data_IF_880463811672
#
_entry.id   IF_880463811672
#
_cell.length_a   1.000
_cell.length_b   1.000
_cell.length_c   1.000
_cell.angle_alpha   90.00
_cell.angle_beta   90.00
_cell.angle_gamma   90.00
#
_symmetry.space_group_name_H-M   'P 1'
#
loop_
_entity.id
_entity.type
_entity.pdbx_description
1 polymer ?
#
# COMPACT_ATOMS: atom_id res chain seq x y z
N UNK A 1 2.29 -1.98 -12.73
CA UNK A 1 2.10 -2.57 -11.55
C UNK A 1 1.23 -2.21 -10.66
N UNK A 2 1.66 -1.31 -9.35
CA UNK A 2 1.16 -1.25 -8.16
C UNK A 2 -0.25 -0.32 -8.42
N UNK A 3 0.08 0.83 -9.43
CA UNK A 3 -1.67 1.48 -9.59
C UNK A 3 -2.73 0.14 -10.12
N UNK A 4 -2.07 -0.30 -11.15
CA UNK A 4 -2.98 -1.47 -11.63
C UNK A 4 -3.77 -2.75 -10.55
N UNK A 5 -2.87 -2.61 -9.23
CA UNK A 5 -3.09 -2.93 -8.46
C UNK A 5 -4.35 -2.80 -7.40
N UNK A 6 -4.08 -0.97 -7.39
CA UNK A 6 -4.44 -0.22 -6.35
C UNK A 6 -5.75 -0.03 -6.92
N UNK A 7 -6.06 -0.07 -8.33
CA UNK A 7 -7.43 0.55 -9.07
C UNK A 7 -8.06 -1.13 -9.06
N UNK A 8 -7.54 -2.34 -9.02
CA UNK A 8 -8.10 -3.37 -9.15
C UNK A 8 -9.34 -4.01 -8.07
N UNK A 9 -10.86 -3.39 -8.14
CA UNK A 9 -11.71 -3.40 -7.28
C UNK A 9 -11.51 -1.92 -5.96
N UNK A 10 -10.98 -1.34 -6.26
CA UNK A 10 -10.75 0.29 -5.42
C UNK A 10 -10.13 0.05 -4.30
N UNK A 11 -8.99 -1.21 -4.73
CA UNK A 11 -8.66 -1.56 -3.62
C UNK A 11 -8.62 -2.61 -2.38
N UNK A 12 -10.43 -3.23 -2.21
CA UNK A 12 -11.25 -3.79 -1.06
C UNK A 12 -10.16 -4.82 -1.43
N UNK A 13 -9.44 -5.66 -1.68
CA UNK A 13 -8.95 -6.61 -2.01
C UNK A 13 -7.63 -6.47 -0.86
N UNK A 14 -7.67 -7.35 0.38
CA UNK A 14 -6.99 -7.42 1.49
C UNK A 14 -4.93 -7.29 1.06
N UNK A 15 -5.22 -7.77 -0.44
CA UNK A 15 -3.72 -8.35 -0.65
C UNK A 15 -3.57 -6.84 -1.41
N UNK A 16 -4.34 -5.82 -1.56
CA UNK A 16 -3.80 -4.73 -2.14
C UNK A 16 -2.54 -3.97 -1.40
N UNK A 17 -1.37 -2.71 -1.63
CA UNK A 17 -0.83 -2.35 -1.45
C UNK A 17 -1.22 -1.35 -0.56
N UNK A 18 -1.07 -1.27 0.77
CA UNK A 18 -1.55 -0.47 1.50
C UNK A 18 -0.33 0.62 1.99
N UNK A 19 0.79 0.43 1.40
CA UNK A 19 1.91 1.46 1.73
C UNK A 19 3.26 1.29 0.59
N UNK A 20 3.87 1.50 0.18
CA UNK A 20 4.69 1.64 -0.78
C UNK A 20 5.94 2.25 -0.10
N UNK A 21 7.23 1.43 0.03
CA UNK A 21 8.88 2.10 0.50
C UNK A 21 9.68 2.17 -0.79
N UNK A 22 9.83 3.24 -1.00
CA UNK A 22 10.62 4.10 -2.16
C UNK A 22 12.15 3.66 -1.59
N UNK A 23 13.40 3.68 -2.25
CA UNK A 23 15.08 3.82 -2.17
C UNK A 23 14.84 5.94 -2.68
N UNK A 24 15.39 6.19 -1.50
CA UNK A 24 16.10 7.85 -2.17
C UNK A 24 15.93 7.63 -3.40
N UNK A 25 17.21 7.10 -3.71
CA UNK A 25 17.65 7.36 -5.34
C UNK A 25 17.42 7.03 -6.60
N UNK A 26 15.70 6.53 -6.08
CA UNK A 26 15.11 6.42 -7.24
C UNK A 26 13.61 6.94 -7.17
N UNK A 27 13.32 7.96 -6.02
CA UNK A 27 12.18 8.05 -5.53
C UNK A 27 11.41 9.18 -6.33
N UNK A 28 11.94 10.34 -7.25
CA UNK A 28 11.36 11.36 -8.26
C UNK A 28 11.08 10.55 -9.26
N UNK A 29 11.76 9.41 -9.91
CA UNK A 29 11.49 8.75 -11.09
C UNK A 29 10.07 7.99 -10.87
N UNK A 30 9.94 7.51 -9.77
CA UNK A 30 8.76 6.49 -9.38
C UNK A 30 7.45 7.44 -9.14
N UNK A 31 7.96 8.82 -8.29
CA UNK A 31 6.51 9.54 -8.08
C UNK A 31 6.35 9.89 -9.49
N UNK A 32 7.37 10.43 -10.61
CA UNK A 32 6.77 11.06 -11.79
C UNK A 32 5.91 9.36 -12.42
N UNK A 33 6.21 8.64 -11.99
CA UNK A 33 5.55 7.15 -12.79
C UNK A 33 4.16 7.11 -12.33
N UNK A 34 4.19 7.45 -10.66
CA UNK A 34 2.50 7.18 -10.42
C UNK A 34 1.67 8.07 -11.01
N UNK A 35 2.30 9.88 -10.78
CA UNK A 35 1.74 10.65 -11.72
C UNK A 35 1.15 10.86 -13.08
N UNK A 36 2.08 10.18 -14.20
CA UNK A 36 1.68 9.88 -15.68
C UNK A 36 0.78 8.69 -15.46
N UNK A 37 0.74 7.71 -14.30
CA UNK A 37 -0.33 6.46 -14.38
C UNK A 37 -1.56 7.22 -13.32
N UNK A 38 -2.24 8.50 -13.26
CA UNK A 38 -3.33 9.07 -12.94
C UNK A 38 -3.49 9.00 -11.12
N UNK A 39 -1.99 9.01 -10.48
CA UNK A 39 -1.83 9.35 -8.88
C UNK A 39 -1.94 10.80 -8.57
N UNK A 40 -2.91 11.43 -7.75
CA UNK A 40 -2.57 12.33 -6.75
C UNK A 40 -2.23 12.45 -5.24
N UNK A 41 -0.94 13.38 -5.85
CA UNK A 41 -0.23 13.16 -4.56
C UNK A 41 -0.95 14.08 -3.84
N UNK A 42 -0.92 13.74 -2.69
CA UNK A 42 -1.56 14.78 -1.35
C UNK A 42 -0.45 15.74 -1.20
N UNK A 43 -1.34 16.95 -0.47
CA UNK A 43 -0.65 18.05 -0.23
C UNK A 43 -0.65 17.48 1.42
N UNK A 44 0.20 18.05 2.54
CA UNK A 44 -0.16 18.22 3.66
C UNK A 44 -0.90 18.39 4.85
N UNK A 45 -1.71 19.20 4.13
CA UNK A 45 -3.28 19.41 4.42
C UNK A 45 -3.89 18.41 3.77
N UNK A 46 -4.10 18.29 2.44
CA UNK A 46 -4.86 16.58 2.42
C UNK A 46 -4.69 15.32 3.16
N UNK A 47 -3.35 15.45 3.49
CA UNK A 47 -2.77 14.38 4.63
C UNK A 47 -3.97 14.13 5.42
N UNK A 48 -3.59 15.34 6.50
CA UNK A 48 -4.35 15.72 7.54
C UNK A 48 -6.10 15.51 7.27
N UNK A 49 -6.72 16.20 6.41
CA UNK A 49 -7.83 15.21 6.17
C UNK A 49 -8.02 14.09 5.57
N UNK A 50 -7.05 13.25 5.01
CA UNK A 50 -7.58 12.08 5.05
C UNK A 50 -7.15 11.19 6.35
N UNK A 51 -6.22 11.56 6.94
CA UNK A 51 -5.85 11.32 8.74
C UNK A 51 -7.01 11.18 9.35
N UNK A 52 -8.06 12.46 9.22
CA UNK A 52 -9.17 12.54 9.99
C UNK A 52 -10.17 11.51 9.62
N UNK A 53 -10.62 11.28 8.58
CA UNK A 53 -11.61 10.09 8.34
C UNK A 53 -11.56 8.51 8.10
N UNK A 54 -10.11 8.25 7.84
CA UNK A 54 -9.18 6.69 7.54
C UNK A 54 -9.39 5.76 8.68
N UNK A 55 -9.75 6.83 10.11
CA UNK A 55 -9.82 5.50 11.22
C UNK A 55 -11.30 6.41 12.04
N UNK A 56 -11.62 5.73 12.62
CA UNK A 56 -12.47 5.68 13.65
C UNK A 56 -12.49 4.65 14.70
N UNK A 57 -11.97 5.30 15.57
CA UNK A 57 -11.93 4.31 16.85
C UNK A 57 -10.93 3.56 16.57
N UNK A 58 -9.69 3.60 16.10
CA UNK A 58 -8.41 2.21 15.89
C UNK A 58 -9.39 1.12 15.05
N UNK A 59 -10.31 1.77 14.34
CA UNK A 59 -10.50 0.68 12.91
C UNK A 59 -10.63 1.43 11.69
N UNK A 60 -10.49 0.95 10.58
CA UNK A 60 -10.78 1.63 9.32
C UNK A 60 -12.16 1.98 9.36
N UNK A 61 -12.42 3.32 8.67
CA UNK A 61 -13.82 3.47 8.10
C UNK A 61 -14.24 2.67 7.44
N UNK A 62 -15.35 2.46 7.78
CA UNK A 62 -16.53 1.24 6.60
C UNK A 62 -16.96 2.12 5.68
N UNK A 63 -16.82 3.46 5.81
CA UNK A 63 -17.77 4.52 5.09
C UNK A 63 -16.41 4.74 3.40
N UNK A 64 -15.90 4.80 3.64
CA UNK A 64 -14.35 4.90 2.83
C UNK A 64 -14.40 3.65 2.02
N UNK A 65 -14.63 2.69 2.35
CA UNK A 65 -13.92 1.12 1.28
C UNK A 65 -14.94 1.40 0.40
N UNK A 66 -13.86 0.93 -0.51
CA UNK A 66 -14.31 0.58 -1.96
C UNK A 66 -14.68 1.99 -2.65
N UNK A 67 -14.71 2.79 -2.15
CA UNK A 67 -15.31 3.97 -3.10
C UNK A 67 -14.06 5.09 -3.97
N UNK A 68 -14.15 5.40 -4.83
CA UNK A 68 -13.24 5.77 -5.90
C UNK A 68 -12.45 7.59 -5.33
N UNK A 69 -11.49 6.97 -5.29
CA UNK A 69 -10.44 8.19 -4.86
C UNK A 69 -10.89 9.60 -4.95
N UNK A 70 -11.70 10.17 -5.86
CA UNK A 70 -12.65 11.58 -5.80
C UNK A 70 -13.92 11.88 -4.73
N UNK A 71 -14.29 10.52 -4.11
CA UNK A 71 -15.17 10.17 -3.39
C UNK A 71 -14.71 10.28 -2.01
N UNK A 72 -13.27 9.61 -1.96
CA UNK A 72 -12.60 9.74 -0.58
C UNK A 72 -12.45 11.43 -0.02
N UNK A 73 -11.68 12.00 -1.33
CA UNK A 73 -10.98 12.93 -1.47
C UNK A 73 -12.61 14.23 -1.10
N UNK A 74 -13.13 14.16 -1.32
CA UNK A 74 -14.70 15.22 -1.21
C UNK A 74 -15.48 14.64 -0.09
N UNK A 75 -15.55 13.34 0.51
CA UNK A 75 -15.46 13.41 1.82
C UNK A 75 -14.40 14.18 2.74
N UNK A 76 -13.29 14.01 2.54
CA UNK A 76 -12.30 14.67 3.47
C UNK A 76 -11.93 15.96 3.15
N UNK A 77 -12.87 16.25 2.11
CA UNK A 77 -12.84 17.83 1.96
C UNK A 77 -12.12 18.75 1.27
N UNK A 78 -11.53 17.68 0.31
CA UNK A 78 -10.76 18.55 -0.83
C UNK A 78 -11.61 18.29 -2.33
N UNK A 79 -11.17 18.51 -3.28
CA UNK A 79 -11.37 18.00 -4.72
C UNK A 79 -10.31 17.42 -5.47
N UNK A 80 -10.23 16.03 -6.40
CA UNK A 80 -9.25 15.82 -6.85
C UNK A 80 -9.75 15.73 -8.68
N UNK A 81 -9.73 15.58 -9.61
CA UNK A 81 -10.00 14.51 -10.66
C UNK A 81 -10.71 13.49 -10.86
N UNK A 82 -11.97 13.41 -11.83
CA UNK A 82 -12.72 11.75 -11.24
C UNK A 82 -11.81 10.84 -11.90
N UNK A 83 -10.90 11.54 -12.89
CA UNK A 83 -9.40 10.31 -12.96
C UNK A 83 -9.03 9.99 -12.12
N UNK A 84 -8.71 10.22 -11.19
CA UNK A 84 -7.35 10.18 -10.40
C UNK A 84 -7.65 8.34 -10.26
N UNK A 85 -6.41 7.51 -9.72
CA UNK A 85 -6.55 6.04 -9.81
C UNK A 85 -6.02 5.66 -8.02
N UNK A 86 -5.25 7.07 -7.44
CA UNK A 86 -4.83 6.31 -6.17
C UNK A 86 -4.88 7.80 -5.46
N UNK A 87 -5.22 8.04 -4.26
CA UNK A 87 -4.67 9.26 -2.70
C UNK A 87 -2.99 8.67 -2.37
N UNK A 88 -1.95 9.23 -3.44
CA UNK A 88 -0.97 9.44 -2.51
C UNK A 88 -0.40 9.95 -1.28
N UNK A 89 0.15 9.40 -0.10
CA UNK A 89 0.50 10.42 1.02
C UNK A 89 1.92 9.99 0.97
N UNK A 90 2.73 11.29 1.92
CA UNK A 90 4.01 11.13 2.14
C UNK A 90 3.79 10.57 3.52
N UNK A 91 4.27 9.51 4.30
CA UNK A 91 4.07 8.87 5.61
C UNK A 91 5.87 9.00 6.17
N UNK A 92 5.75 9.25 7.92
CA UNK A 92 7.40 9.03 7.90
C UNK A 92 7.08 8.34 9.54
N UNK A 93 5.71 8.06 9.71
CA UNK A 93 5.64 6.90 11.18
C UNK A 93 4.55 5.96 10.74
N UNK A 94 4.95 4.95 11.73
CA UNK A 94 3.58 3.88 11.77
C UNK A 94 3.29 3.92 13.16
N UNK A 95 2.35 3.67 13.39
CA UNK A 95 1.11 3.43 14.59
C UNK A 95 -0.07 4.41 14.43
N UNK A 96 -1.02 4.30 15.72
CA UNK A 96 -1.88 5.04 15.56
C UNK A 96 -1.76 6.67 15.76
N UNK A 97 -0.68 6.79 15.66
CA UNK A 97 -0.27 8.62 15.80
C UNK A 97 -0.21 9.12 14.62
N UNK A 98 0.10 7.29 13.33
CA UNK A 98 0.13 7.59 11.77
C UNK A 98 -1.27 6.65 11.34
N UNK A 99 -2.06 7.56 11.43
CA UNK A 99 -3.37 6.60 10.81
C UNK A 99 -3.62 6.64 9.64
N UNK A 100 -2.70 7.09 8.62
CA UNK A 100 -2.55 6.30 7.18
C UNK A 100 -1.98 5.19 7.01
N UNK A 101 -1.10 4.59 8.27
CA UNK A 101 -0.21 3.88 8.56
C UNK A 101 -1.09 2.40 8.16
N UNK A 102 -2.28 1.96 8.64
CA UNK A 102 -2.88 1.12 8.75
C UNK A 102 -3.30 0.26 7.09
N UNK A 103 -4.30 -0.76 7.72
CA UNK A 103 -5.10 -0.87 6.71
C UNK A 103 -6.06 -0.01 6.15
N UNK A 104 -6.32 0.19 4.46
CA UNK A 104 -7.16 1.39 4.36
C UNK A 104 -8.47 0.73 3.59
N UNK A 105 -8.22 -0.09 3.17
CA UNK A 105 -9.00 -0.97 1.82
C UNK A 105 -10.10 -0.35 0.98
N UNK A 106 -9.19 1.17 0.20
CA UNK A 106 -9.48 2.03 -0.34
C UNK A 106 -8.13 2.43 -0.82
N UNK A 107 -7.92 3.02 -2.10
CA UNK A 107 -7.17 3.57 -3.08
C UNK A 107 -6.90 4.85 -2.42
N UNK A 108 -6.10 4.40 -0.98
CA UNK A 108 -5.09 5.45 -0.54
C UNK A 108 -3.89 5.05 -0.48
N UNK A 109 -2.99 5.49 -0.54
CA UNK A 109 -1.31 4.55 -0.78
C UNK A 109 -0.55 5.86 0.40
N UNK A 110 0.08 4.97 0.89
CA UNK A 110 1.10 5.51 2.43
C UNK A 110 2.71 5.52 1.55
N UNK A 111 3.43 6.47 1.39
CA UNK A 111 4.82 6.69 1.14
C UNK A 111 5.83 6.76 1.90
N UNK A 112 6.60 5.01 2.24
CA UNK A 112 7.70 5.69 2.95
C UNK A 112 9.09 6.13 2.25
N UNK A 113 9.95 7.29 2.22
CA UNK A 113 11.49 6.84 1.36
C UNK A 113 12.51 6.87 2.25
N UNK A 114 13.24 5.65 2.56
CA UNK A 114 14.30 4.94 2.94
C UNK A 114 15.51 5.33 1.92
N UNK A 115 16.56 5.29 3.30
CA UNK A 115 18.07 5.56 2.32
C UNK A 115 18.79 4.23 2.26
N UNK A 116 18.74 3.47 1.31
CA UNK A 116 18.83 2.06 0.73
C UNK A 116 18.33 0.77 0.84
N UNK A 117 18.04 -0.53 0.56
CA UNK A 117 17.25 -1.25 0.59
C UNK A 117 17.02 -1.74 1.61
N UNK A 118 18.07 -2.20 2.96
CA UNK A 118 18.05 -2.20 4.32
C UNK A 118 16.88 -1.31 5.01
N UNK A 119 16.99 -0.46 5.06
CA UNK A 119 16.37 0.70 5.76
C UNK A 119 14.96 0.76 5.27
N UNK A 120 14.73 0.63 3.73
CA UNK A 120 13.47 0.13 3.38
C UNK A 120 12.70 -1.21 3.93
N UNK A 121 13.68 -2.61 3.81
CA UNK A 121 13.44 -3.58 4.82
C UNK A 121 12.89 -3.64 6.10
N UNK A 122 13.78 -2.43 6.99
CA UNK A 122 13.22 -2.29 8.39
C UNK A 122 12.24 -1.83 8.46
N UNK A 123 11.67 -0.85 7.53
CA UNK A 123 10.87 0.26 7.55
C UNK A 123 9.45 -0.99 7.24
N UNK A 124 9.12 -2.04 6.30
CA UNK A 124 8.82 -3.06 6.05
C UNK A 124 8.16 -3.71 7.62
N UNK A 125 9.29 -4.17 7.71
CA UNK A 125 9.01 -5.04 8.73
C UNK A 125 8.16 -3.85 10.13
N UNK A 126 8.72 -3.00 10.48
CA UNK A 126 7.95 -2.13 11.25
C UNK A 126 6.44 -1.99 11.04
N UNK A 127 5.73 -1.58 9.00
CA UNK A 127 4.41 -1.73 9.22
C UNK A 127 3.73 -2.93 8.99
N UNK A 128 4.84 -4.00 8.62
CA UNK A 128 4.39 -4.93 8.92
C UNK A 128 4.16 -5.77 10.91
N UNK A 129 4.71 -5.20 11.66
CA UNK A 129 4.60 -5.55 13.34
C UNK A 129 3.56 -4.55 13.78
N UNK A 130 2.85 -3.95 13.24
CA UNK A 130 1.63 -2.68 13.23
C UNK A 130 0.69 -2.79 12.57
N UNK A 131 0.51 -3.70 11.36
CA UNK A 131 -0.58 -3.65 10.25
C UNK A 131 -0.76 -5.13 10.47
N UNK A 132 -0.20 -6.32 11.41
CA UNK A 132 -0.42 -7.75 11.08
C UNK A 132 0.97 -8.43 10.18
N UNK A 133 1.49 -9.65 10.82
CA UNK A 133 2.36 -10.24 10.29
C UNK A 133 1.63 -11.55 9.37
N UNK A 134 2.20 -11.85 8.32
CA UNK A 134 1.48 -12.74 7.38
C UNK A 134 0.86 -12.97 6.71
N UNK A 135 0.32 -11.65 6.09
CA UNK A 135 -0.33 -11.67 4.89
C UNK A 135 0.50 -11.39 3.69
N UNK A 136 0.41 -10.40 3.19
CA UNK A 136 1.21 -10.14 1.27
C UNK A 136 1.95 -9.31 1.34
N UNK A 137 3.39 -9.50 0.77
CA UNK A 137 4.65 -8.24 0.27
C UNK A 137 4.77 -8.95 -1.13
N UNK A 138 5.08 -7.13 -1.48
CA UNK A 138 5.81 -7.11 -3.08
C UNK A 138 7.10 -6.81 -3.12
N UNK A 139 8.21 -7.14 -3.43
CA UNK A 139 9.53 -6.41 -4.06
C UNK A 139 9.57 -6.04 -5.61
N UNK A 140 9.62 -5.00 -5.64
CA UNK A 140 10.11 -4.21 -6.93
C UNK A 140 11.76 -4.56 -7.35
N UNK A 141 12.57 -5.09 -7.55
CA UNK A 141 13.81 -5.01 -7.90
C UNK A 141 14.04 -6.18 -9.06
N UNK A 142 15.59 -5.58 -9.43
CA UNK A 142 16.31 -6.53 -10.35
C UNK A 142 17.57 -7.28 -9.96
N UNK A 143 18.07 -6.87 -8.45
CA UNK A 143 18.75 -7.55 -7.57
C UNK A 143 18.65 -8.25 -7.12
N UNK A 144 19.15 -9.83 -8.06
CA UNK A 144 18.55 -11.04 -6.95
C UNK A 144 19.40 -11.17 -5.77
N UNK A 145 20.05 -10.80 -5.23
CA UNK A 145 20.88 -10.48 -4.14
C UNK A 145 19.53 -9.78 -3.30
N UNK A 146 19.59 -8.77 -3.35
CA UNK A 146 18.13 -8.05 -3.04
C UNK A 146 17.09 -8.72 -2.58
N UNK A 147 16.45 -9.22 -3.70
CA UNK A 147 14.92 -9.96 -3.67
C UNK A 147 15.07 -11.21 -2.71
N UNK A 148 16.40 -12.04 -2.67
CA UNK A 148 16.40 -13.33 -2.19
C UNK A 148 16.62 -12.93 -0.70
N UNK A 149 17.40 -12.00 -0.03
CA UNK A 149 17.46 -11.60 1.49
C UNK A 149 15.86 -11.18 2.05
N UNK A 150 15.08 -10.37 0.89
CA UNK A 150 13.90 -9.81 1.24
C UNK A 150 12.97 -10.87 1.41
N UNK A 151 12.76 -11.76 0.66
CA UNK A 151 11.84 -12.97 0.91
C UNK A 151 12.04 -13.89 1.87
N UNK A 152 13.52 -14.25 2.19
CA UNK A 152 13.88 -14.90 3.59
C UNK A 152 13.83 -13.98 4.77
N UNK A 153 13.95 -12.77 4.82
CA UNK A 153 13.35 -12.20 6.11
C UNK A 153 12.29 -11.84 6.57
N UNK A 154 11.53 -11.73 5.42
CA UNK A 154 10.01 -11.02 5.67
C UNK A 154 8.98 -11.97 6.14
N UNK A 155 7.94 -11.99 7.42
CA UNK A 155 7.05 -12.45 8.20
C UNK A 155 6.01 -12.42 7.20
N UNK A 156 6.25 -13.06 6.17
CA UNK A 156 5.09 -13.03 4.71
C UNK A 156 4.98 -14.64 4.63
N UNK A 157 3.07 -14.86 4.27
CA UNK A 157 3.49 -16.16 3.38
C UNK A 157 3.27 -15.84 2.19
N UNK A 158 2.84 -14.57 1.42
CA UNK A 158 3.25 -14.31 0.21
C UNK A 158 4.47 -13.25 -0.24
N UNK A 159 5.43 -13.40 -0.87
CA UNK A 159 6.05 -13.04 -1.55
C UNK A 159 5.52 -12.67 -2.96
N UNK A 160 5.31 -11.23 -3.45
CA UNK A 160 5.42 -10.98 -5.16
C UNK A 160 6.53 -10.36 -5.21
N UNK A 161 7.02 -10.87 -6.61
CA UNK A 161 8.10 -10.37 -6.93
C UNK A 161 7.76 -9.53 -8.89
N UNK A 162 8.01 -8.09 -8.57
CA UNK A 162 8.04 -7.51 -9.68
C UNK A 162 6.50 -7.51 -11.01
N UNK A 163 5.38 -7.99 -9.64
CA UNK A 163 4.10 -8.04 -9.70
C UNK A 163 3.03 -7.34 -9.27
N UNK A 164 1.82 -7.55 -9.72
CA UNK A 164 0.31 -6.25 -9.05
C UNK A 164 0.05 -7.28 -7.61
N UNK A 165 0.20 -7.25 -6.57
CA UNK A 165 -0.19 -7.88 -5.35
C UNK A 165 -1.75 -8.04 -4.91
N UNK A 166 -2.70 -7.50 -5.43
CA UNK A 166 -4.32 -8.05 -5.37
C UNK A 166 -3.86 -8.99 -6.33
N UNK A 167 -3.90 -9.45 -7.71
CA UNK A 167 -3.65 -10.02 -8.83
C UNK A 167 -3.16 -11.09 -8.78
N UNK A 168 -1.89 -10.68 -7.75
CA UNK A 168 -0.37 -11.91 -8.03
C UNK A 168 -1.18 -13.01 -6.80
N UNK A 169 -2.14 -12.06 -5.54
CA UNK A 169 -1.84 -12.79 -4.35
C UNK A 169 -2.56 -13.97 -4.42
N UNK A 170 -3.81 -13.85 -5.68
CA UNK A 170 -4.97 -14.70 -5.89
C UNK A 170 -4.28 -15.76 -6.81
N UNK A 171 -3.36 -15.63 -7.71
CA UNK A 171 -2.19 -16.71 -8.32
C UNK A 171 -2.37 -16.00 -10.00
N UNK A 172 -3.09 -15.01 -10.44
CA UNK A 172 -3.06 -14.37 -11.08
C UNK A 172 -1.71 -13.78 -12.25
N UNK A 173 -1.45 -14.27 -12.75
CA UNK A 173 0.25 -13.64 -13.81
C UNK A 173 1.05 -14.53 -12.86
N UNK A 174 0.57 -15.71 -12.19
CA UNK A 174 1.85 -16.60 -11.89
C UNK A 174 2.13 -17.92 -12.09
N UNK A 175 2.73 -18.85 -12.24
CA UNK A 175 2.84 -20.16 -12.54
C UNK A 175 1.63 -20.71 -11.36
N UNK A 176 0.94 -20.46 -10.45
CA UNK A 176 0.00 -21.15 -9.41
C UNK A 176 -1.19 -21.20 -10.08
N UNK A 177 -2.01 -21.90 -9.96
CA UNK A 177 -3.44 -22.37 -9.91
C UNK A 177 -4.05 -21.03 -9.33
N UNK A 178 -4.87 -20.47 -9.85
CA UNK A 178 -5.67 -19.11 -9.48
C UNK A 178 -6.49 -19.66 -7.75
N UNK A 179 -6.65 -19.07 -6.83
CA UNK A 179 -7.37 -19.39 -5.95
C UNK A 179 -7.93 -18.12 -5.00
N UNK A 180 -8.67 -18.24 -4.20
CA UNK A 180 -8.65 -16.93 -3.15
C UNK A 180 -9.62 -17.50 -1.99
N UNK A 181 -8.64 -17.13 -0.94
CA UNK A 181 -9.18 -17.36 0.53
C UNK A 181 -9.58 -16.30 1.17
N UNK A 182 -11.02 -15.87 1.85
CA UNK A 182 -10.48 -15.09 2.99
C UNK A 182 -9.98 -15.26 4.55
N UNK A 183 -9.23 -14.14 4.73
CA UNK A 183 -8.49 -14.54 5.98
C UNK A 183 -7.37 -15.84 5.65
N UNK A 184 -6.13 -15.09 5.83
CA UNK A 184 -4.55 -15.62 5.02
C UNK A 184 -3.78 -15.98 6.37
N UNK A 185 -4.59 -16.04 7.98
CA UNK A 185 -4.04 -16.62 8.83
C UNK A 185 -2.96 -15.72 9.46
N UNK A 186 -3.04 -14.29 8.84
CA UNK A 186 -2.00 -13.36 9.58
C UNK A 186 -2.26 -13.20 10.60
N UNK A 187 -1.22 -12.88 11.69
CA UNK A 187 -0.98 -12.72 12.78
C UNK A 187 -0.85 -11.65 12.88
N UNK A 188 -2.06 -10.94 14.16
CA UNK A 188 -2.04 -9.50 14.30
C UNK A 188 -2.79 -8.75 13.66
N UNK A 189 -3.87 -9.41 13.10
CA UNK A 189 -4.90 -8.44 12.63
C UNK A 189 -5.06 -7.46 13.52
N UNK A 190 -5.23 -6.27 13.00
CA UNK A 190 -6.36 -4.95 13.83
C UNK A 190 -7.48 -5.45 14.15
#
# INVERSE_FOLDING_TARGET
AIVGSQTFDNSTICASEQSVVIDTPIFDAVKAEFIANGAHWCTPEQKQKLADIVVRGRRVNADIVGLFPHQIAALAGFEVSENTTVLMVDEDGVGWDHPLSVEKLSPILSVYVEDGWEAGCDRCIEILNFGGRGHTLSIHSTDEDVIWTFVHEKPTHRVLINAPTAQGAVGFGTGLVPSMTLGCGAFGGN
#
